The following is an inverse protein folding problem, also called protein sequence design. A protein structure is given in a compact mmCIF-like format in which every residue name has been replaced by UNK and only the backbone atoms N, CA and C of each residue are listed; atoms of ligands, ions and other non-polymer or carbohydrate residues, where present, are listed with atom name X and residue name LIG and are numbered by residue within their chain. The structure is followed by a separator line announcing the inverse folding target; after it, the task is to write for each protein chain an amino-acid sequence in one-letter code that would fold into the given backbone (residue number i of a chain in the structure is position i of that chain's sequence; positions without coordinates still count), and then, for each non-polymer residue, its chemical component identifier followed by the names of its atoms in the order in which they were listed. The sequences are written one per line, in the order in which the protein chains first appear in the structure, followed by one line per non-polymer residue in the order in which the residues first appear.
data_IF_733786455327
#
_entry.id   IF_733786455327
#
_cell.length_a   1.000
_cell.length_b   1.000
_cell.length_c   1.000
_cell.angle_alpha   90.00
_cell.angle_beta   90.00
_cell.angle_gamma   90.00
#
_symmetry.space_group_name_H-M   'P 1'
#
loop_
_entity.id
_entity.type
_entity.pdbx_description
1 polymer ?
#
# COMPACT_ATOMS: atom_id res chain seq x y z
N UNK A 1 52.66 -12.75 27.12
CA UNK A 1 51.65 -11.85 26.87
C UNK A 1 50.54 -12.44 25.48
N UNK A 2 49.32 -12.89 25.80
CA UNK A 2 48.56 -13.09 24.78
C UNK A 2 47.30 -13.17 25.36
N UNK A 3 46.62 -12.99 26.38
CA UNK A 3 45.20 -13.28 26.72
C UNK A 3 44.40 -11.63 26.42
N UNK A 4 45.41 -10.59 26.21
CA UNK A 4 44.45 -9.15 25.47
C UNK A 4 43.94 -9.09 24.38
N UNK A 5 44.52 -10.09 23.37
CA UNK A 5 43.83 -9.79 21.94
C UNK A 5 42.72 -10.69 21.81
N UNK A 6 42.52 -11.98 22.34
CA UNK A 6 40.91 -12.36 22.64
C UNK A 6 40.07 -11.59 22.61
N UNK A 7 40.05 -10.67 24.08
CA UNK A 7 38.65 -10.18 24.39
C UNK A 7 38.39 -8.69 23.61
N UNK A 8 39.31 -8.52 22.86
CA UNK A 8 38.85 -7.42 21.81
C UNK A 8 38.45 -7.98 20.74
N UNK A 9 38.72 -8.96 20.07
CA UNK A 9 38.04 -9.55 19.32
C UNK A 9 36.56 -10.05 19.58
N UNK A 10 36.18 -10.42 21.00
CA UNK A 10 34.71 -10.74 21.52
C UNK A 10 33.75 -9.40 21.70
N UNK A 11 34.37 -8.16 21.85
CA UNK A 11 33.70 -7.08 21.70
C UNK A 11 32.98 -6.68 20.39
N UNK A 12 34.05 -6.73 19.32
CA UNK A 12 33.45 -6.22 17.72
C UNK A 12 32.06 -7.17 17.29
N UNK A 13 32.35 -8.03 17.89
CA UNK A 13 31.30 -9.60 17.23
C UNK A 13 30.02 -9.17 17.55
N UNK A 14 29.87 -8.53 18.99
CA UNK A 14 28.86 -7.75 19.80
C UNK A 14 28.12 -6.83 18.73
N UNK A 15 29.05 -5.91 18.31
CA UNK A 15 28.44 -4.46 17.73
C UNK A 15 27.80 -4.73 16.51
N UNK A 16 28.64 -5.62 15.89
CA UNK A 16 27.94 -6.19 14.52
C UNK A 16 26.52 -6.56 14.18
N UNK A 17 26.18 -7.22 15.36
CA UNK A 17 24.72 -7.49 15.45
C UNK A 17 23.47 -6.65 15.31
N UNK A 18 24.02 -5.50 15.74
CA UNK A 18 23.01 -4.41 16.14
C UNK A 18 22.57 -3.55 14.49
N UNK A 19 23.79 -3.37 13.90
CA UNK A 19 23.95 -2.38 12.65
C UNK A 19 22.89 -2.84 11.89
N UNK A 20 22.24 -3.83 11.30
CA UNK A 20 21.10 -4.18 10.81
C UNK A 20 19.72 -4.37 11.04
N UNK A 21 19.39 -3.52 11.83
CA UNK A 21 18.24 -3.53 12.16
C UNK A 21 17.58 -1.87 12.52
N UNK A 22 18.16 -1.32 11.14
CA UNK A 22 17.03 -0.09 10.45
C UNK A 22 15.87 -0.93 10.06
N UNK A 23 14.99 -0.89 11.69
CA UNK A 23 14.13 -1.45 11.14
C UNK A 23 13.13 -0.70 10.02
N UNK A 24 12.77 -1.75 9.02
CA UNK A 24 11.81 -1.29 7.70
C UNK A 24 10.79 -0.82 8.51
N UNK A 25 10.14 0.41 8.75
CA UNK A 25 8.82 1.28 8.69
C UNK A 25 7.80 -0.12 8.60
N UNK A 26 7.21 -0.99 8.86
CA UNK A 26 6.91 -1.63 8.73
C UNK A 26 5.36 -1.06 7.80
N UNK A 27 5.49 -1.26 6.32
CA UNK A 27 4.80 0.13 5.43
C UNK A 27 3.50 -0.39 5.41
N UNK A 28 1.91 0.25 5.30
CA UNK A 28 1.07 0.43 4.54
C UNK A 28 1.08 0.08 3.28
N UNK A 29 0.61 -1.04 3.05
CA UNK A 29 0.87 -1.79 1.45
C UNK A 29 -1.04 -1.91 1.10
N UNK A 30 -0.88 -1.18 -0.26
CA UNK A 30 -2.14 -1.02 -0.82
C UNK A 30 -2.06 -2.31 -2.06
N UNK A 31 -2.86 -3.00 -2.19
CA UNK A 31 -2.64 -3.94 -3.92
C UNK A 31 -3.65 -3.73 -4.40
N UNK A 32 -3.32 -3.06 -5.34
CA UNK A 32 -4.25 -3.14 -6.90
C UNK A 32 -4.37 -4.09 -8.00
N UNK A 33 -5.53 -5.06 -8.21
CA UNK A 33 -5.00 -6.28 -8.89
C UNK A 33 -3.11 -7.23 -8.67
N UNK A 34 -3.41 -7.95 -7.58
CA UNK A 34 -2.39 -7.85 -6.95
C UNK A 34 -0.53 -7.01 -7.14
N UNK A 35 -0.69 -6.15 -7.65
CA UNK A 35 0.29 -4.83 -7.78
C UNK A 35 0.36 -4.18 -6.46
N UNK A 36 1.79 -4.50 -5.53
CA UNK A 36 1.55 -3.75 -4.47
C UNK A 36 2.02 -2.59 -4.47
N UNK A 37 1.86 -1.00 -3.62
CA UNK A 37 1.68 -0.41 -3.69
C UNK A 37 2.14 0.43 -2.68
N UNK A 38 3.39 0.86 -2.13
CA UNK A 38 3.78 1.42 -0.84
C UNK A 38 4.22 2.83 -0.69
N UNK A 39 3.80 3.51 -1.78
CA UNK A 39 4.03 4.87 -1.35
C UNK A 39 2.84 5.82 -2.38
N UNK A 40 2.86 6.97 -2.25
CA UNK A 40 1.64 7.90 -2.78
C UNK A 40 2.06 8.12 -4.32
N UNK A 41 1.17 8.13 -5.01
CA UNK A 41 1.86 8.19 -6.45
C UNK A 41 0.45 7.93 -7.86
N UNK A 42 1.01 7.65 -8.97
CA UNK A 42 0.16 7.43 -9.72
C UNK A 42 -0.23 6.47 -10.24
N UNK A 43 -1.42 5.48 -10.16
CA UNK A 43 -1.83 4.22 -10.92
C UNK A 43 -2.45 3.97 -12.11
N UNK A 44 -2.47 3.27 -12.81
CA UNK A 44 -3.44 2.59 -13.93
C UNK A 44 -3.14 1.12 -13.78
N UNK A 45 -4.56 0.67 -12.92
CA UNK A 45 -4.68 -0.41 -12.36
C UNK A 45 -5.53 -0.83 -13.31
N UNK A 46 -6.08 -2.37 -13.43
CA UNK A 46 -6.72 -2.77 -14.01
C UNK A 46 -8.43 -3.10 -13.82
N UNK A 47 -9.21 -3.26 -14.96
CA UNK A 47 -10.85 -3.73 -14.73
C UNK A 47 -10.54 -5.24 -14.89
N UNK A 48 -11.86 -5.82 -14.20
CA UNK A 48 -12.28 -5.08 -12.46
C UNK A 48 -11.30 -4.34 -11.53
N UNK A 49 -11.49 -3.54 -10.97
CA UNK A 49 -10.49 -2.85 -9.90
C UNK A 49 -10.62 -3.49 -8.55
N UNK A 50 -10.19 -4.27 -8.17
CA UNK A 50 -10.02 -5.25 -6.58
C UNK A 50 -8.79 -4.32 -5.94
N UNK A 51 -9.20 -4.29 -4.78
CA UNK A 51 -8.00 -3.28 -3.73
C UNK A 51 -7.72 -4.35 -2.67
N UNK A 52 -6.84 -4.47 -2.41
CA UNK A 52 -6.62 -5.51 -0.92
C UNK A 52 -5.50 -4.87 0.02
N UNK A 53 -5.72 -4.33 1.22
CA UNK A 53 -4.77 -3.67 2.33
C UNK A 53 -4.64 -4.48 3.16
N UNK A 54 -3.02 -4.57 3.40
CA UNK A 54 -1.83 -4.77 4.37
C UNK A 54 -1.39 -3.76 5.21
N UNK A 55 -1.09 -4.36 6.21
CA UNK A 55 -0.79 -3.53 7.67
C UNK A 55 0.02 -4.05 8.05
N UNK A 56 1.65 -4.34 8.49
CA UNK A 56 1.90 -5.54 9.76
C UNK A 56 1.61 -5.03 11.07
N UNK A 57 1.39 -3.67 11.59
CA UNK A 57 0.55 -3.54 12.66
C UNK A 57 -1.05 -4.04 13.14
N UNK A 58 -0.72 -5.31 13.83
CA UNK A 58 -2.20 -6.05 14.26
C UNK A 58 -3.38 -4.92 14.60
N UNK A 59 -3.02 -4.12 15.19
CA UNK A 59 -4.23 -2.86 15.33
C UNK A 59 -4.75 -2.23 14.43
N UNK A 60 -4.48 -1.94 13.43
CA UNK A 60 -5.00 -1.78 11.75
C UNK A 60 -6.04 -2.49 11.47
N UNK A 61 -7.18 -2.34 11.68
CA UNK A 61 -8.25 -3.49 11.47
C UNK A 61 -9.64 -3.28 10.39
N UNK A 62 -9.22 -1.61 9.55
CA UNK A 62 -9.86 -0.93 8.67
C UNK A 62 -9.17 0.01 7.92
N UNK A 63 -9.34 0.31 6.27
CA UNK A 63 -8.97 1.48 5.59
C UNK A 63 -9.89 2.18 5.67
N UNK A 64 -9.84 3.36 5.84
CA UNK A 64 -10.94 4.68 5.32
C UNK A 64 -9.90 4.83 3.77
N UNK A 65 -10.79 4.93 2.65
CA UNK A 65 -11.09 5.99 1.54
C UNK A 65 -12.27 6.93 1.67
N UNK A 66 -11.10 7.88 1.30
CA UNK A 66 -11.83 9.20 0.95
C UNK A 66 -12.52 9.03 -0.68
N UNK A 67 -13.94 10.01 -0.58
CA UNK A 67 -14.88 9.40 -1.88
C UNK A 67 -14.11 10.63 -2.80
N UNK A 68 -13.65 10.31 -4.10
CA UNK A 68 -12.98 10.88 -5.46
C UNK A 68 -13.02 12.55 -5.24
N UNK A 69 -14.78 12.76 -4.99
CA UNK A 69 -15.36 14.16 -5.20
C UNK A 69 -15.90 15.00 -4.75
N UNK A 70 -15.59 14.03 -3.51
CA UNK A 70 -16.52 14.59 -1.99
C UNK A 70 -15.75 14.59 -0.81
N UNK A 71 -14.79 15.25 -0.59
CA UNK A 71 -14.10 15.04 0.61
C UNK A 71 -14.51 14.41 1.78
N UNK A 72 -15.98 15.29 2.19
CA UNK A 72 -16.83 14.97 3.54
C UNK A 72 -17.09 13.83 3.40
N UNK A 73 -17.21 12.48 2.22
CA UNK A 73 -17.54 11.35 2.23
C UNK A 73 -16.30 10.41 2.44
N UNK A 74 -16.75 9.19 3.36
CA UNK A 74 -15.38 8.27 3.45
C UNK A 74 -16.29 6.80 3.21
N UNK A 75 -15.65 6.11 2.46
CA UNK A 75 -16.07 4.43 2.45
C UNK A 75 -14.95 4.00 3.76
N UNK A 76 -15.29 2.67 4.34
CA UNK A 76 -14.43 2.00 5.02
C UNK A 76 -14.56 0.64 4.26
N UNK A 77 -13.00 0.04 4.48
CA UNK A 77 -12.77 -1.78 3.69
C UNK A 77 -12.34 -1.99 5.27
N UNK A 78 -12.74 -3.50 5.30
CA UNK A 78 -11.54 -4.20 6.15
C UNK A 78 -10.23 -4.86 5.56
N UNK A 79 -9.22 -4.63 6.22
CA UNK A 79 -8.11 -5.45 5.93
C UNK A 79 -7.71 -6.62 5.38
N UNK A 80 -6.79 -6.82 5.20
CA UNK A 80 -6.72 -8.59 4.36
C UNK A 80 -8.26 -8.98 3.42
N UNK A 81 -8.56 -8.28 3.00
CA UNK A 81 -9.28 -8.96 2.13
C UNK A 81 -9.74 -7.91 0.65
N UNK A 82 -9.85 -8.73 0.11
CA UNK A 82 -10.20 -8.19 -1.82
C UNK A 82 -11.37 -7.49 -1.88
N UNK A 83 -11.53 -6.68 -1.93
CA UNK A 83 -12.95 -5.17 -2.00
C UNK A 83 -12.70 -4.45 -3.42
N UNK A 84 -14.00 -4.76 -3.98
CA UNK A 84 -14.18 -4.30 -5.19
C UNK A 84 -14.38 -3.01 -5.49
N UNK A 85 -13.16 -1.83 -5.88
CA UNK A 85 -13.53 -0.73 -5.25
C UNK A 85 -13.95 0.27 -7.00
N UNK A 86 -15.43 -0.08 -6.69
CA UNK A 86 -16.46 0.20 -7.78
C UNK A 86 -16.19 1.83 -8.34
N UNK A 87 -16.19 3.10 -7.21
CA UNK A 87 -16.70 4.29 -7.79
C UNK A 87 -14.87 4.79 -8.50
N UNK A 88 -13.95 4.16 -8.29
CA UNK A 88 -12.21 4.32 -9.09
C UNK A 88 -13.21 4.00 -10.54
N UNK A 89 -12.91 2.89 -10.52
CA UNK A 89 -12.99 2.13 -12.03
C UNK A 89 -14.62 3.27 -12.83
N UNK A 90 -15.60 3.81 -12.19
CA UNK A 90 -16.75 4.68 -12.85
C UNK A 90 -15.69 5.62 -13.06
N UNK A 91 -14.91 6.06 -12.50
CA UNK A 91 -14.38 7.57 -13.38
C UNK A 91 -13.90 7.38 -13.73
N UNK A 92 -12.49 6.22 -13.72
CA UNK A 92 -11.53 6.01 -14.95
C UNK A 92 -12.13 5.79 -16.53
N UNK A 93 -13.67 4.60 -16.17
CA UNK A 93 -14.01 4.28 -17.27
C UNK A 93 -14.65 6.13 -17.94
N UNK A 94 -14.92 6.52 -17.23
CA UNK A 94 -15.34 8.05 -18.11
C UNK A 94 -14.37 8.78 -18.45
N UNK A 95 -13.15 8.35 -18.68
CA UNK A 95 -11.85 8.93 -19.00
C UNK A 95 -11.51 9.76 -18.14
N UNK A 96 -12.49 10.15 -16.65
CA UNK A 96 -11.88 10.94 -14.90
C UNK A 96 -10.75 10.35 -14.58
N UNK A 97 -9.90 11.24 -14.17
CA UNK A 97 -9.18 11.19 -13.38
C UNK A 97 -9.78 11.13 -11.85
N UNK A 98 -8.87 9.84 -10.99
CA UNK A 98 -9.77 9.50 -10.21
C UNK A 98 -8.65 9.59 -8.59
N UNK A 99 -9.22 10.42 -7.76
CA UNK A 99 -8.24 10.41 -6.38
C UNK A 99 -8.62 10.52 -5.08
N UNK A 100 -7.88 9.41 -4.54
CA UNK A 100 -8.42 9.30 -2.92
C UNK A 100 -6.99 8.73 -1.62
N UNK A 101 -7.43 9.24 -0.68
CA UNK A 101 -6.93 9.23 0.21
C UNK A 101 -7.30 8.31 1.20
N UNK A 102 -6.51 6.72 1.15
CA UNK A 102 -6.22 5.62 1.73
C UNK A 102 -5.42 5.80 3.18
N UNK A 103 -6.28 5.38 4.09
CA UNK A 103 -5.64 5.90 5.49
C UNK A 103 -6.02 4.54 6.76
N UNK A 104 -4.87 4.12 6.87
CA UNK A 104 -4.94 2.47 7.72
C UNK A 104 -5.51 3.19 9.38
N UNK A 105 -6.58 2.44 9.40
CA UNK A 105 -6.93 3.11 11.05
C UNK A 105 -7.82 1.75 11.99
N UNK A 106 -7.78 2.18 12.90
CA UNK A 106 -8.17 0.63 14.13
C UNK A 106 -9.72 1.35 14.21
N UNK A 107 -10.58 0.47 14.59
CA UNK A 107 -11.70 0.92 15.27
C UNK A 107 -11.96 1.91 16.17
N UNK A 108 -11.24 2.49 16.99
CA UNK A 108 -10.98 3.65 17.66
C UNK A 108 -10.51 5.06 16.81
N UNK A 109 -10.00 4.75 15.33
CA UNK A 109 -10.06 5.67 14.62
C UNK A 109 -8.77 6.52 14.76
N UNK A 110 -7.67 5.77 15.22
CA UNK A 110 -6.13 5.90 15.28
C UNK A 110 -5.81 5.60 13.86
N UNK A 111 -4.81 6.68 13.86
CA UNK A 111 -4.18 6.77 12.76
C UNK A 111 -2.67 5.76 12.41
N UNK A 112 -2.40 4.52 11.60
CA UNK A 112 -1.19 4.00 11.32
C UNK A 112 -0.54 4.33 10.12
N UNK A 113 -1.26 4.90 9.15
CA UNK A 113 -0.54 5.21 7.48
C UNK A 113 -1.80 5.77 6.50
N UNK A 114 -0.99 6.41 5.71
CA UNK A 114 -2.06 7.05 5.06
C UNK A 114 -0.94 7.20 3.41
N UNK A 115 -1.57 7.06 2.56
CA UNK A 115 -1.51 6.82 0.96
C UNK A 115 -2.50 7.57 0.14
N UNK A 116 -1.43 8.37 -0.74
CA UNK A 116 -2.73 8.87 -2.11
C UNK A 116 -2.41 8.29 -3.14
N UNK A 117 -3.13 8.00 -3.64
CA UNK A 117 -3.24 7.76 -5.53
C UNK A 117 -3.97 8.04 -6.14
N UNK A 118 -3.75 8.31 -7.40
CA UNK A 118 -3.89 8.86 -8.35
C UNK A 118 -4.45 7.53 -9.15
N UNK A 119 -5.71 7.83 -9.46
CA UNK A 119 -5.75 6.39 -10.57
C UNK A 119 -6.13 7.52 -11.97
N UNK A 120 -5.40 7.04 -12.96
CA UNK A 120 -4.93 7.20 -14.16
C UNK A 120 -6.07 6.39 -15.22
N UNK A 121 -7.16 7.20 -16.03
CA UNK A 121 -8.09 6.69 -16.58
C UNK A 121 -6.91 6.17 -18.57
N UNK A 122 -7.47 4.69 -17.91
CA UNK A 122 -6.58 4.31 -19.51
C UNK A 122 -7.76 4.24 -20.70
N UNK A 123 -6.78 4.85 -22.32
CA UNK A 123 -7.69 5.27 -23.10
C UNK A 123 -8.05 4.14 -23.59
N UNK A 124 -9.89 3.83 -23.56
CA UNK A 124 -10.43 2.25 -24.19
C UNK A 124 -10.10 2.22 -25.60
N UNK A 125 -9.25 3.32 -26.47
CA UNK A 125 -8.83 2.64 -27.58
C UNK A 125 -7.67 2.11 -27.31
N UNK A 126 -7.06 2.43 -26.74
CA UNK A 126 -5.31 0.98 -25.85
C UNK A 126 -5.90 -0.36 -25.29
N UNK A 127 -7.27 -0.50 -25.12
CA UNK A 127 -7.46 -2.03 -24.61
C UNK A 127 -7.23 -1.48 -23.04
N UNK A 128 -7.24 -2.90 -22.22
CA UNK A 128 -7.17 -2.98 -20.87
C UNK A 128 -6.08 -2.99 -20.58
N UNK A 129 -4.97 -2.73 -20.00
CA UNK A 129 -3.64 -3.14 -19.47
C UNK A 129 -3.31 -4.23 -19.15
N UNK A 130 -4.02 -4.94 -18.90
CA UNK A 130 -4.14 -6.27 -18.49
C UNK A 130 -4.11 -7.23 -19.72
N UNK A 131 -5.17 -6.44 -20.61
CA UNK A 131 -5.11 -7.66 -21.55
C UNK A 131 -3.70 -8.40 -22.65
N UNK A 132 -2.96 -7.46 -22.23
CA UNK A 132 -1.57 -8.57 -22.97
C UNK A 132 -0.98 -9.47 -21.31
N UNK A 133 -1.32 -9.74 -20.31
CA UNK A 133 -0.85 -9.96 -19.46
C UNK A 133 -1.63 -11.69 -19.26
N UNK A 134 -2.88 -11.85 -19.69
CA UNK A 134 -3.08 -12.70 -19.37
C UNK A 134 -3.16 -13.76 -20.53
N UNK A 135 -2.09 -13.67 -21.40
CA UNK A 135 -1.53 -14.22 -22.47
C UNK A 135 0.06 -14.83 -22.66
N UNK A 136 0.62 -14.24 -21.38
CA UNK A 136 2.08 -14.72 -21.23
C UNK A 136 2.85 -15.63 -20.22
#
# INVERSE_FOLDING_TARGET
MKKILVLIVMVVCLFAEQVYAWGEVPVFTVFLNDLAYTNSGKVRPCYPLYARFEHPNPEVTKVRMRHPTNHVLFMHFPINQNVHIKIHEQYMKQGLLSISDFIAEDNYGHIYGQMNLTFIPVDPAHGNICDGYVNS
#
